data_IF_297189416425
#
_entry.id   IF_297189416425
#
_cell.length_a   1.000
_cell.length_b   1.000
_cell.length_c   1.000
_cell.angle_alpha   90.00
_cell.angle_beta   90.00
_cell.angle_gamma   90.00
#
_symmetry.space_group_name_H-M   'P 1'
#
loop_
_entity.id
_entity.type
_entity.pdbx_description
1 polymer ?
#
# COMPACT_ATOMS: atom_id res chain seq x y z
N UNK A 1 -31.49 -10.20 28.47
CA UNK A 1 -31.42 -8.56 27.87
C UNK A 1 -29.53 -8.90 27.33
N UNK A 2 -29.60 -8.34 26.33
CA UNK A 2 -28.51 -7.99 25.90
C UNK A 2 -27.98 -8.54 24.51
N UNK A 3 -28.79 -8.14 23.21
CA UNK A 3 -28.98 -8.70 21.92
C UNK A 3 -27.08 -8.30 21.27
N UNK A 4 -26.25 -9.60 21.45
CA UNK A 4 -25.10 -9.16 20.12
C UNK A 4 -25.37 -8.73 18.77
N UNK A 5 -25.24 -7.29 18.97
CA UNK A 5 -25.58 -6.79 17.80
C UNK A 5 -24.04 -6.62 16.76
N UNK A 6 -23.75 -7.69 15.99
CA UNK A 6 -23.27 -8.13 15.25
C UNK A 6 -23.57 -7.23 14.02
N UNK A 7 -22.66 -6.16 13.90
CA UNK A 7 -22.60 -5.24 12.66
C UNK A 7 -21.55 -6.11 11.60
N UNK A 8 -23.02 -7.03 10.86
CA UNK A 8 -22.40 -7.54 9.62
C UNK A 8 -22.26 -6.15 8.76
N UNK A 9 -20.77 -5.30 8.48
CA UNK A 9 -20.70 -4.60 7.24
C UNK A 9 -20.95 -5.34 6.15
N UNK A 10 -22.62 -5.19 5.59
CA UNK A 10 -22.62 -5.42 3.88
C UNK A 10 -21.67 -4.92 3.02
N UNK A 11 -20.99 -6.01 2.77
CA UNK A 11 -19.69 -5.67 1.23
C UNK A 11 -21.18 -5.09 0.59
N UNK A 12 -21.29 -4.21 -0.06
CA UNK A 12 -22.00 -3.68 -1.20
C UNK A 12 -21.79 -4.12 -2.66
N UNK A 13 -21.81 -5.09 -2.94
CA UNK A 13 -21.53 -5.38 -4.79
C UNK A 13 -21.66 -4.33 -5.78
N UNK A 14 -20.54 -2.99 -5.46
CA UNK A 14 -20.83 -2.29 -5.95
C UNK A 14 -20.45 -2.40 -7.39
N UNK A 15 -19.67 -2.97 -7.54
CA UNK A 15 -19.13 -3.57 -9.12
C UNK A 15 -19.92 -3.31 -10.44
N UNK A 16 -21.16 -3.06 -9.90
CA UNK A 16 -22.35 -2.61 -11.06
C UNK A 16 -22.09 -1.46 -12.11
N UNK A 17 -21.61 -0.33 -11.15
CA UNK A 17 -21.75 1.07 -11.31
C UNK A 17 -20.05 1.07 -12.44
N UNK A 18 -18.92 0.15 -12.16
CA UNK A 18 -17.52 0.44 -12.45
C UNK A 18 -17.51 0.42 -14.03
N UNK A 19 -17.42 1.97 -14.71
CA UNK A 19 -16.73 2.52 -15.96
C UNK A 19 -16.27 1.23 -16.76
N UNK A 20 -16.68 1.24 -18.40
CA UNK A 20 -15.80 0.38 -18.86
C UNK A 20 -14.07 0.64 -19.37
N UNK A 21 -13.65 1.74 -18.81
CA UNK A 21 -12.33 2.05 -18.95
C UNK A 21 -12.09 1.25 -17.41
N UNK A 22 -12.22 1.36 -16.64
CA UNK A 22 -12.01 0.78 -15.38
C UNK A 22 -11.44 -0.76 -15.21
N UNK A 23 -12.87 -1.30 -15.90
CA UNK A 23 -12.54 -2.93 -16.05
C UNK A 23 -11.48 -3.41 -17.72
N UNK A 24 -11.69 -1.98 -18.42
CA UNK A 24 -10.04 -2.31 -19.39
C UNK A 24 -8.89 -2.08 -18.39
N UNK A 25 -8.73 -1.66 -17.46
CA UNK A 25 -7.74 -1.22 -16.89
C UNK A 25 -7.43 -2.93 -16.16
N UNK A 26 -8.20 -2.46 -15.42
CA UNK A 26 -8.30 -4.13 -14.50
C UNK A 26 -8.05 -5.44 -15.14
N UNK A 27 -9.06 -5.50 -16.71
CA UNK A 27 -8.26 -6.92 -17.07
C UNK A 27 -7.03 -6.90 -18.36
N UNK A 28 -6.84 -5.81 -18.52
CA UNK A 28 -4.65 -5.31 -19.07
C UNK A 28 -4.05 -5.91 -17.88
N UNK A 29 -3.76 -5.65 -16.68
CA UNK A 29 -3.49 -5.96 -15.51
C UNK A 29 -2.97 -7.59 -15.52
N UNK A 30 -4.24 -8.39 -15.47
CA UNK A 30 -4.86 -9.31 -14.55
C UNK A 30 -4.39 -10.52 -16.33
N UNK A 31 -4.33 -9.76 -17.07
CA UNK A 31 -3.91 -10.63 -18.33
C UNK A 31 -2.17 -10.21 -18.46
N UNK A 32 -1.41 -9.64 -17.85
CA UNK A 32 -0.44 -9.20 -18.32
C UNK A 32 0.53 -10.19 -16.95
N UNK A 33 -0.34 -10.11 -15.88
CA UNK A 33 0.45 -10.80 -14.54
C UNK A 33 -0.84 -11.49 -13.62
N UNK A 34 -0.36 -13.00 -14.02
CA UNK A 34 -0.78 -14.16 -13.12
C UNK A 34 -0.73 -14.25 -11.82
N UNK A 35 -0.10 -13.46 -10.98
CA UNK A 35 0.14 -13.42 -9.63
C UNK A 35 -0.62 -12.48 -9.00
N UNK A 36 -1.52 -11.72 -9.45
CA UNK A 36 -2.37 -10.67 -8.88
C UNK A 36 -3.57 -10.88 -8.85
N UNK A 37 -4.21 -9.92 -7.69
CA UNK A 37 -5.70 -10.30 -7.29
C UNK A 37 -6.03 -8.77 -7.64
N UNK A 38 -6.91 -8.82 -8.40
CA UNK A 38 -8.08 -7.82 -8.04
C UNK A 38 -8.99 -7.85 -6.69
N UNK A 39 -8.75 -6.98 -6.40
CA UNK A 39 -9.48 -6.77 -4.98
C UNK A 39 -11.21 -6.51 -5.07
N UNK A 40 -10.71 -5.06 -6.00
CA UNK A 40 -12.18 -4.71 -6.15
C UNK A 40 -12.22 -3.74 -7.62
N UNK A 41 -13.42 -3.70 -7.87
CA UNK A 41 -13.41 -2.49 -9.16
C UNK A 41 -13.96 -1.71 -8.65
N UNK A 42 -14.53 -0.31 -8.60
CA UNK A 42 -15.20 0.46 -8.70
C UNK A 42 -14.66 1.88 -9.09
N UNK A 43 -15.82 2.57 -9.15
CA UNK A 43 -16.35 3.57 -10.20
C UNK A 43 -14.69 4.55 -10.11
N UNK A 44 -14.01 4.70 -11.01
CA UNK A 44 -12.75 5.38 -10.60
C UNK A 44 -11.45 4.91 -10.21
N UNK A 45 -11.91 3.90 -9.14
CA UNK A 45 -10.71 3.44 -8.20
C UNK A 45 -11.12 1.65 -8.25
N UNK A 46 -9.71 1.56 -8.80
CA UNK A 46 -9.47 0.08 -8.72
C UNK A 46 -7.70 -0.66 -7.45
N UNK A 47 -8.36 -1.62 -7.03
CA UNK A 47 -7.37 -2.36 -6.00
C UNK A 47 -6.87 -3.39 -6.68
N UNK A 48 -5.57 -3.25 -6.28
CA UNK A 48 -5.00 -4.30 -7.03
C UNK A 48 -3.57 -4.94 -5.96
N UNK A 49 -4.26 -6.53 -5.27
CA UNK A 49 -3.27 -7.00 -4.01
C UNK A 49 -2.11 -7.55 -5.08
N UNK A 50 -0.69 -7.32 -4.64
CA UNK A 50 0.49 -7.69 -5.12
C UNK A 50 1.03 -8.75 -4.55
N UNK A 51 2.25 -9.37 -4.74
CA UNK A 51 3.12 -9.89 -3.86
C UNK A 51 4.20 -9.01 -3.98
N UNK A 52 5.17 -9.04 -2.87
CA UNK A 52 6.12 -8.01 -2.28
C UNK A 52 7.08 -8.48 -3.54
N UNK A 53 7.51 -9.74 -4.31
CA UNK A 53 8.88 -10.32 -5.27
C UNK A 53 8.36 -9.38 -6.58
N UNK A 54 6.72 -9.32 -6.56
CA UNK A 54 6.35 -9.03 -8.28
C UNK A 54 6.15 -6.97 -8.56
N UNK A 55 6.04 -6.78 -7.28
CA UNK A 55 5.20 -5.27 -7.18
C UNK A 55 6.34 -3.98 -8.20
N UNK A 56 7.67 -4.51 -8.68
CA UNK A 56 8.31 -3.44 -9.42
C UNK A 56 7.88 -3.50 -10.50
N UNK A 57 7.78 -5.21 -11.02
CA UNK A 57 7.84 -5.65 -12.46
C UNK A 57 5.86 -4.77 -12.27
N UNK A 58 4.96 -4.89 -11.78
CA UNK A 58 3.47 -4.23 -11.82
C UNK A 58 3.81 -3.05 -11.90
N UNK A 59 4.22 -1.91 -10.93
CA UNK A 59 4.40 -0.65 -10.97
C UNK A 59 4.61 -0.29 -12.40
N UNK A 60 5.65 -1.11 -12.97
CA UNK A 60 6.68 -0.19 -13.65
C UNK A 60 6.20 -0.36 -14.97
N UNK A 61 5.03 -1.71 -15.30
CA UNK A 61 4.14 -1.62 -16.17
C UNK A 61 2.94 -0.84 -15.96
N UNK A 62 2.59 -0.51 -14.98
CA UNK A 62 1.46 0.79 -14.66
C UNK A 62 1.67 2.03 -15.01
N UNK A 63 3.16 2.62 -14.71
CA UNK A 63 3.34 3.25 -15.48
C UNK A 63 4.18 3.29 -16.66
N UNK A 64 4.56 2.68 -17.83
CA UNK A 64 4.97 2.61 -18.65
C UNK A 64 3.98 2.39 -19.99
N UNK A 65 3.00 1.29 -19.95
CA UNK A 65 1.92 0.37 -20.62
C UNK A 65 0.54 1.46 -20.26
N UNK A 66 0.06 1.97 -18.68
CA UNK A 66 -1.41 2.28 -18.45
C UNK A 66 -1.10 4.25 -18.30
N UNK A 67 -0.08 4.29 -18.36
CA UNK A 67 0.50 5.78 -18.57
C UNK A 67 -0.14 6.71 -17.37
N UNK A 68 0.14 5.88 -15.80
CA UNK A 68 0.17 6.33 -14.46
C UNK A 68 1.24 6.91 -14.29
N UNK A 69 1.82 8.03 -13.99
CA UNK A 69 2.73 9.15 -13.89
C UNK A 69 3.40 9.21 -12.62
N UNK A 70 2.02 9.15 -11.53
CA UNK A 70 2.46 9.67 -10.40
C UNK A 70 1.58 8.59 -8.98
N UNK A 71 2.49 8.63 -7.90
CA UNK A 71 2.42 7.80 -6.59
C UNK A 71 2.22 8.84 -6.00
N UNK A 72 0.70 9.34 -5.87
CA UNK A 72 -0.14 10.53 -4.81
C UNK A 72 0.06 10.33 -3.49
N UNK A 73 0.09 8.83 -2.94
CA UNK A 73 0.03 8.51 -1.47
C UNK A 73 0.62 7.78 -0.94
N UNK A 74 1.54 7.25 -0.68
CA UNK A 74 1.84 5.77 0.03
C UNK A 74 1.33 5.76 2.12
N UNK A 75 0.73 4.58 2.22
CA UNK A 75 -0.11 4.26 3.34
C UNK A 75 0.19 2.89 3.83
N UNK A 76 0.58 2.83 5.09
CA UNK A 76 0.94 1.36 5.82
C UNK A 76 -0.47 1.20 6.64
N UNK A 77 -0.92 -0.02 6.87
CA UNK A 77 -1.93 -0.48 7.44
C UNK A 77 -1.26 -1.93 8.56
N UNK A 78 -1.48 -2.11 9.54
CA UNK A 78 -1.02 -2.98 10.64
C UNK A 78 -1.90 -4.26 10.87
N UNK A 79 -1.52 -5.04 10.20
CA UNK A 79 -2.71 -5.89 10.55
C UNK A 79 -2.22 -7.53 11.54
N UNK A 80 -2.33 -7.18 12.94
CA UNK A 80 -1.65 -7.83 13.91
C UNK A 80 -2.23 -9.44 13.55
N UNK A 81 -3.71 -9.71 13.64
CA UNK A 81 -3.76 -11.08 13.23
C UNK A 81 -3.64 -12.01 12.51
N UNK A 82 -3.18 -11.49 11.45
CA UNK A 82 -2.37 -11.74 10.42
C UNK A 82 -1.00 -12.08 10.00
N UNK A 83 -0.48 -11.34 11.31
CA UNK A 83 1.10 -11.15 11.63
C UNK A 83 1.34 -10.35 10.17
N UNK A 84 0.96 -9.68 9.47
CA UNK A 84 1.09 -9.18 8.09
C UNK A 84 1.11 -7.48 8.60
N UNK A 85 2.17 -6.46 7.73
CA UNK A 85 2.06 -5.37 7.34
C UNK A 85 1.62 -5.01 5.82
N UNK A 86 0.77 -4.38 5.67
CA UNK A 86 0.18 -4.06 4.51
C UNK A 86 0.84 -2.58 3.82
N UNK A 87 1.33 -2.50 3.02
CA UNK A 87 1.54 -1.19 2.50
C UNK A 87 1.12 -0.71 0.91
N UNK A 88 0.36 0.34 1.10
CA UNK A 88 -0.73 0.69 -0.28
C UNK A 88 -0.55 1.50 -0.66
N UNK A 89 0.11 1.88 -2.31
CA UNK A 89 0.73 3.03 -3.41
C UNK A 89 -0.63 3.16 -3.64
N UNK A 90 -1.49 4.52 -3.92
CA UNK A 90 -2.45 5.04 -4.68
C UNK A 90 -1.34 5.87 -5.98
N UNK A 91 -1.84 5.26 -7.05
CA UNK A 91 -1.06 5.67 -8.06
C UNK A 91 -1.80 6.60 -8.95
N UNK A 92 -1.71 7.70 -9.82
CA UNK A 92 -2.97 8.30 -10.26
C UNK A 92 -2.06 8.92 -11.84
N UNK A 93 -2.74 9.85 -12.33
CA UNK A 93 -1.96 10.35 -13.98
C UNK A 93 -2.23 11.38 -13.96
N UNK A 94 -0.99 12.45 -14.02
CA UNK A 94 -1.38 14.54 -14.34
C UNK A 94 -1.33 14.09 -15.65
N UNK A 95 -0.87 13.39 -16.54
CA UNK A 95 -0.05 13.79 -17.66
C UNK A 95 -1.55 14.00 -18.52
N UNK A 96 -2.35 12.48 -18.28
CA UNK A 96 -3.77 12.23 -18.94
C UNK A 96 -4.95 12.65 -18.43
N UNK A 97 -5.48 13.57 -19.05
CA UNK A 97 -6.73 14.18 -18.75
C UNK A 97 -7.61 13.04 -18.11
N UNK A 98 -7.96 12.00 -19.36
CA UNK A 98 -9.10 11.03 -19.10
C UNK A 98 -8.61 9.90 -17.79
N UNK A 99 -7.60 10.06 -17.36
CA UNK A 99 -6.93 8.83 -16.07
C UNK A 99 -6.94 10.01 -15.00
N UNK A 100 -7.26 10.95 -14.86
CA UNK A 100 -7.09 12.35 -13.88
C UNK A 100 -7.76 12.28 -12.35
N UNK A 101 -9.69 11.41 -12.33
CA UNK A 101 -9.96 10.82 -11.30
C UNK A 101 -9.76 9.33 -10.98
N UNK A 102 -9.03 8.61 -11.94
CA UNK A 102 -8.44 7.28 -12.07
C UNK A 102 -7.43 7.13 -10.88
N UNK A 103 -7.93 6.28 -9.61
CA UNK A 103 -7.00 6.01 -8.78
C UNK A 103 -6.58 4.46 -9.12
N UNK A 104 -5.29 3.99 -9.28
CA UNK A 104 -5.44 2.01 -8.79
C UNK A 104 -4.23 2.17 -7.26
N UNK A 105 -5.34 1.80 -6.49
CA UNK A 105 -4.55 1.38 -5.16
C UNK A 105 -4.05 0.05 -5.11
N UNK A 106 -2.58 0.41 -5.15
CA UNK A 106 -1.66 -1.17 -5.28
C UNK A 106 -1.04 -1.99 -3.83
N UNK A 107 -2.03 -2.75 -3.28
CA UNK A 107 -1.63 -3.06 -2.09
C UNK A 107 -0.22 -4.17 -2.45
N UNK A 108 0.54 -4.00 -1.43
CA UNK A 108 1.72 -5.05 -1.11
C UNK A 108 1.69 -5.43 0.21
N UNK A 109 1.79 -6.48 1.05
CA UNK A 109 1.77 -6.71 2.39
C UNK A 109 3.62 -7.77 2.63
N UNK A 110 4.06 -7.50 3.77
CA UNK A 110 5.29 -7.95 4.36
C UNK A 110 4.95 -8.45 5.64
N UNK A 111 5.53 -9.39 6.17
CA UNK A 111 5.74 -10.41 7.32
C UNK A 111 5.23 -8.95 8.82
N UNK A 112 5.03 -9.23 9.82
CA UNK A 112 5.34 -8.22 10.68
C UNK A 112 5.53 -8.99 12.27
N UNK A 113 6.58 -8.38 12.94
CA UNK A 113 7.62 -9.47 13.47
C UNK A 113 6.91 -8.58 15.13
N UNK A 114 6.44 -9.28 15.78
CA UNK A 114 6.31 -8.08 17.31
C UNK A 114 7.62 -7.42 17.93
N UNK A 115 9.22 -7.75 18.11
CA UNK A 115 9.82 -6.70 18.21
C UNK A 115 10.51 -6.37 16.61
N UNK A 116 10.39 -5.49 15.94
CA UNK A 116 10.50 -4.71 14.69
C UNK A 116 12.18 -4.39 15.11
N UNK A 117 12.99 -4.28 14.04
CA UNK A 117 14.21 -4.60 14.00
C UNK A 117 14.45 -4.09 12.37
N UNK A 118 14.25 -2.95 11.67
CA UNK A 118 13.90 -2.90 10.57
C UNK A 118 15.45 -2.80 10.33
N UNK A 119 15.77 -3.27 8.92
CA UNK A 119 16.64 -4.42 8.43
C UNK A 119 17.57 -5.16 8.28
N UNK A 120 16.91 -5.72 9.40
CA UNK A 120 17.75 -6.94 10.40
C UNK A 120 16.51 -7.57 10.53
N UNK A 121 15.23 -7.69 10.04
CA UNK A 121 14.03 -8.57 10.00
C UNK A 121 13.61 -8.97 9.24
N UNK A 122 12.45 -9.50 8.90
CA UNK A 122 11.42 -9.89 7.81
C UNK A 122 10.78 -9.12 7.32
N UNK A 123 10.13 -7.89 7.63
CA UNK A 123 9.53 -6.70 7.79
C UNK A 123 10.18 -6.13 6.60
N UNK A 124 10.12 -6.58 5.15
CA UNK A 124 10.93 -5.88 3.93
C UNK A 124 10.06 -5.93 2.98
N UNK A 125 10.27 -4.47 2.30
CA UNK A 125 9.31 -4.49 0.98
C UNK A 125 10.70 -3.97 -0.31
N UNK A 126 10.41 -3.92 -1.24
CA UNK A 126 11.64 -3.37 -2.27
C UNK A 126 10.68 -1.79 -2.33
N UNK A 127 11.69 -1.03 -2.30
CA UNK A 127 11.42 0.47 -2.81
C UNK A 127 10.86 0.73 -4.33
N UNK A 128 10.08 1.85 -4.40
CA UNK A 128 9.63 1.99 -5.70
C UNK A 128 10.10 3.47 -6.20
N UNK A 129 10.88 3.88 -5.18
CA UNK A 129 11.53 4.95 -5.18
C UNK A 129 12.01 5.43 -7.01
N UNK A 130 13.18 4.39 -7.62
CA UNK A 130 13.46 4.38 -8.91
C UNK A 130 12.75 4.50 -9.51
N UNK A 131 11.33 4.11 -9.36
CA UNK A 131 10.30 3.92 -10.43
C UNK A 131 9.40 5.11 -10.23
N UNK A 132 9.20 5.77 -9.05
CA UNK A 132 8.73 6.94 -8.38
C UNK A 132 9.31 8.14 -7.76
N UNK A 133 9.88 8.91 -8.11
CA UNK A 133 10.26 9.95 -7.20
C UNK A 133 9.81 9.82 -5.81
N UNK A 134 8.27 10.34 -5.92
CA UNK A 134 7.37 11.25 -4.91
C UNK A 134 7.29 10.12 -3.67
N UNK A 135 7.42 8.44 -3.77
CA UNK A 135 7.28 7.87 -2.83
C UNK A 135 8.25 7.93 -1.96
N UNK A 136 9.53 8.41 -2.20
CA UNK A 136 10.66 8.44 -0.76
C UNK A 136 10.39 9.07 0.27
N UNK A 137 9.20 10.04 0.82
CA UNK A 137 9.45 10.42 1.85
C UNK A 137 8.16 9.78 2.78
N UNK A 138 7.09 9.10 1.44
CA UNK A 138 6.21 8.31 1.94
C UNK A 138 6.88 6.78 2.53
N UNK A 139 7.63 6.30 1.72
CA UNK A 139 8.66 5.02 2.40
C UNK A 139 9.35 5.12 3.49
N UNK A 140 10.04 6.59 3.84
CA UNK A 140 10.56 6.63 5.09
C UNK A 140 9.57 6.73 6.34
N UNK A 141 8.23 7.77 6.05
CA UNK A 141 7.58 7.29 7.15
C UNK A 141 6.56 6.59 7.24
N UNK A 142 6.54 5.40 6.56
CA UNK A 142 6.19 4.17 6.72
C UNK A 142 7.26 3.08 7.24
N UNK A 143 8.48 3.59 7.31
CA UNK A 143 9.49 2.95 7.64
C UNK A 143 9.35 3.39 9.05
N UNK A 144 9.89 4.31 9.46
CA UNK A 144 9.36 4.66 10.99
C UNK A 144 8.36 4.97 11.62
N UNK A 145 7.26 4.68 11.09
CA UNK A 145 6.41 5.14 11.84
C UNK A 145 5.18 3.17 11.95
N UNK A 146 5.99 2.74 11.09
CA UNK A 146 5.11 0.68 11.10
C UNK A 146 6.43 -0.06 11.35
N UNK A 147 8.10 0.18 10.95
CA UNK A 147 9.04 -0.66 10.84
C UNK A 147 8.80 -1.28 9.63
N UNK A 148 8.80 -0.59 8.34
CA UNK A 148 9.21 -1.33 7.52
C UNK A 148 10.03 -0.87 6.36
N UNK A 149 11.23 -2.04 6.71
CA UNK A 149 12.51 -1.60 5.77
C UNK A 149 12.20 -1.76 3.92
N UNK A 150 12.62 -0.46 3.74
CA UNK A 150 12.39 -0.51 1.94
C UNK A 150 13.96 -0.73 1.21
N UNK A 151 13.92 -1.70 0.92
CA UNK A 151 15.37 -2.88 -0.10
C UNK A 151 15.59 -1.42 -1.11
N UNK A 152 16.61 -1.30 -1.61
CA UNK A 152 16.82 -0.01 -2.70
C UNK A 152 16.54 0.90 -2.28
N UNK A 153 15.96 1.56 -1.17
CA UNK A 153 15.75 2.91 -1.33
C UNK A 153 17.06 3.96 -0.53
N UNK A 154 17.69 5.06 -1.23
CA UNK A 154 18.97 5.74 -0.93
C UNK A 154 18.86 6.23 0.39
N UNK A 155 18.04 6.44 1.10
CA UNK A 155 18.21 7.37 2.34
C UNK A 155 17.10 6.49 3.22
N UNK A 156 17.49 5.78 4.30
CA UNK A 156 16.03 5.30 5.03
C UNK A 156 16.96 5.64 5.98
N UNK A 157 16.94 7.03 6.76
CA UNK A 157 16.96 7.66 7.76
C UNK A 157 15.53 7.91 8.21
N UNK A 158 15.14 7.94 9.70
CA UNK A 158 14.24 8.53 10.05
C UNK A 158 13.91 9.70 9.91
N UNK A 159 12.40 10.12 9.86
CA UNK A 159 11.63 12.04 9.28
C UNK A 159 11.26 12.22 9.92
N UNK A 160 10.09 11.81 11.19
CA UNK A 160 9.08 12.82 11.71
C UNK A 160 9.43 12.34 12.96
N UNK A 161 10.00 11.07 13.64
CA UNK A 161 10.03 11.03 15.48
C UNK A 161 11.31 11.76 15.69
N UNK A 162 11.34 12.22 16.98
CA UNK A 162 12.71 12.70 17.46
C UNK A 162 13.66 11.28 17.60
N UNK A 163 15.00 11.72 17.81
CA UNK A 163 16.41 10.93 17.67
C UNK A 163 16.43 10.27 18.36
N UNK A 164 16.34 10.53 19.69
CA UNK A 164 16.21 9.61 20.85
C UNK A 164 14.75 8.65 21.01
N UNK A 165 13.95 8.65 19.91
CA UNK A 165 12.55 8.15 19.98
C UNK A 165 13.52 6.21 20.17
N UNK A 166 13.05 5.54 21.43
CA UNK A 166 13.67 4.33 21.42
C UNK A 166 12.52 3.27 21.88
N UNK A 167 11.01 3.58 21.44
CA UNK A 167 9.84 2.99 21.56
C UNK A 167 9.89 2.30 20.57
N UNK A 168 8.80 1.52 20.57
CA UNK A 168 7.86 0.96 19.16
C UNK A 168 6.93 1.80 18.33
N UNK A 169 7.55 1.67 16.96
CA UNK A 169 6.89 2.31 16.15
C UNK A 169 5.29 2.71 16.08
N UNK A 170 4.97 3.73 16.31
CA UNK A 170 3.80 4.44 17.15
C UNK A 170 2.50 4.03 16.04
N UNK A 171 2.13 4.02 15.13
CA UNK A 171 1.31 3.32 13.97
C UNK A 171 1.11 1.92 14.13
N UNK A 172 2.18 1.06 15.00
CA UNK A 172 1.47 -0.01 15.69
C UNK A 172 0.25 -0.17 16.16
N UNK A 173 -0.37 -1.26 16.45
CA UNK A 173 -1.64 -1.93 17.30
C UNK A 173 -1.67 -2.19 18.33
N UNK A 174 -0.15 -2.41 18.78
CA UNK A 174 0.56 -2.69 20.13
C UNK A 174 0.95 -1.53 20.83
N UNK A 175 1.53 -0.61 20.20
CA UNK A 175 1.81 0.49 20.63
C UNK A 175 0.99 1.19 21.54
N UNK A 176 1.24 1.20 22.90
CA UNK A 176 0.31 1.97 23.98
C UNK A 176 0.59 3.27 24.38
N UNK A 177 0.11 4.71 23.96
CA UNK A 177 0.09 5.40 24.27
C UNK A 177 0.11 5.48 26.16
N UNK A 178 1.50 5.88 26.67
CA UNK A 178 1.93 6.26 27.65
C UNK A 178 1.12 7.38 28.27
N UNK A 179 -0.04 7.43 29.22
CA UNK A 179 -1.19 8.31 29.22
C UNK A 179 -0.48 9.48 29.78
N UNK A 180 -0.72 10.78 29.38
CA UNK A 180 -0.04 11.88 30.33
C UNK A 180 -1.18 12.36 31.37
#
# INVERSE_FOLDING_TARGET
MSSTDSTEIAKTDDSSLASDLDKSLSDSISKKFSNVEIAYVKPDRIRVNVKKEDIIDVVSFIRDELNFDHAESVSGVDYPEDKQIEVVYHLGSYTDTSLDKKIIALATRTSREDDPRPGNDNTILPSLRDVFPSVSFHERECFEMLGVYFDGHPDNRRLLLPEDWADMPPLRKDFRIKGR
#
